data_IF_889449007581
#
_entry.id   IF_889449007581
#
_cell.length_a   1.000
_cell.length_b   1.000
_cell.length_c   1.000
_cell.angle_alpha   90.00
_cell.angle_beta   90.00
_cell.angle_gamma   90.00
#
_symmetry.space_group_name_H-M   'P 1'
#
loop_
_entity.id
_entity.type
_entity.pdbx_description
1 polymer ?
#
# COMPACT_ATOMS: atom_id res chain seq x y z
N UNK A 1 -20.12 7.70 -20.24
CA UNK A 1 -19.56 6.36 -20.02
C UNK A 1 -18.00 6.82 -20.26
N UNK A 2 -17.72 6.95 -19.44
CA UNK A 2 -15.69 7.08 -18.69
C UNK A 2 -15.38 5.77 -19.13
N UNK A 3 -15.22 4.93 -20.50
CA UNK A 3 -14.66 3.92 -20.40
C UNK A 3 -13.44 3.52 -19.90
N UNK A 4 -13.35 2.52 -18.60
CA UNK A 4 -11.84 2.34 -18.11
C UNK A 4 -10.73 2.29 -19.06
N UNK A 5 -9.87 3.56 -18.64
CA UNK A 5 -8.89 3.02 -19.32
C UNK A 5 -7.98 1.95 -18.89
N UNK A 6 -8.10 0.54 -20.01
CA UNK A 6 -7.14 -0.34 -18.96
C UNK A 6 -5.95 0.34 -19.68
N UNK A 7 -5.07 0.01 -18.15
CA UNK A 7 -3.73 0.69 -18.23
C UNK A 7 -2.94 -0.04 -19.73
N UNK A 8 -1.57 0.84 -19.84
CA UNK A 8 -0.97 0.82 -20.94
C UNK A 8 -0.28 -0.94 -20.86
N UNK A 9 0.08 -1.68 -21.51
CA UNK A 9 0.23 -2.99 -21.52
C UNK A 9 1.49 -2.67 -20.99
N UNK A 10 2.16 -3.94 -20.63
CA UNK A 10 3.33 -3.55 -19.42
C UNK A 10 3.49 -2.45 -18.45
N UNK A 11 2.63 -1.43 -18.04
CA UNK A 11 2.73 -0.93 -16.99
C UNK A 11 2.60 -1.61 -15.57
N UNK A 12 2.04 -2.84 -15.37
CA UNK A 12 1.87 -3.17 -14.51
C UNK A 12 3.41 -4.11 -14.56
N UNK A 13 3.84 -4.81 -15.17
CA UNK A 13 4.59 -5.50 -14.69
C UNK A 13 5.89 -4.52 -14.36
N UNK A 14 5.77 -3.50 -15.01
CA UNK A 14 7.19 -2.24 -14.55
C UNK A 14 6.54 -2.05 -13.28
N UNK A 15 5.43 -1.92 -12.98
CA UNK A 15 5.01 -1.60 -11.25
C UNK A 15 5.60 -2.46 -10.38
N UNK A 16 5.48 -3.86 -10.87
CA UNK A 16 5.82 -5.12 -9.97
C UNK A 16 6.81 -4.83 -9.73
N UNK A 17 7.72 -4.83 -10.90
CA UNK A 17 9.62 -4.58 -11.22
C UNK A 17 9.86 -3.75 -10.28
N UNK A 18 9.47 -2.56 -9.69
CA UNK A 18 9.58 -1.69 -8.43
C UNK A 18 9.57 -2.28 -7.68
N UNK A 19 8.43 -2.70 -7.24
CA UNK A 19 8.39 -3.42 -5.97
C UNK A 19 9.75 -4.67 -5.78
N UNK A 20 9.78 -5.50 -6.72
CA UNK A 20 10.90 -6.19 -6.49
C UNK A 20 12.34 -5.73 -6.24
N UNK A 21 12.55 -4.26 -6.98
CA UNK A 21 13.60 -4.03 -7.02
C UNK A 21 13.47 -2.88 -5.13
N UNK A 22 12.62 -2.89 -4.67
CA UNK A 22 12.69 -1.93 -3.15
C UNK A 22 11.74 -0.80 -3.68
N UNK A 23 11.92 -0.05 -4.86
CA UNK A 23 11.59 1.25 -5.53
C UNK A 23 10.34 1.61 -4.89
N UNK A 24 10.14 1.70 -3.46
CA UNK A 24 8.89 2.19 -3.20
C UNK A 24 8.01 3.42 -3.60
N UNK A 25 8.60 4.39 -3.46
CA UNK A 25 8.62 5.91 -4.29
C UNK A 25 8.10 5.52 -5.66
N UNK A 26 8.92 4.78 -6.50
CA UNK A 26 8.12 4.64 -7.87
C UNK A 26 7.19 3.67 -8.01
N UNK A 27 7.36 2.42 -7.33
CA UNK A 27 6.53 1.59 -7.13
C UNK A 27 4.96 2.25 -6.83
N UNK A 28 5.06 3.02 -5.77
CA UNK A 28 3.57 3.60 -5.51
C UNK A 28 2.73 4.81 -6.35
N UNK A 29 4.08 5.50 -7.19
CA UNK A 29 3.74 6.33 -8.00
C UNK A 29 2.83 5.63 -9.34
N UNK A 30 3.85 4.26 -10.06
CA UNK A 30 3.02 3.57 -10.82
C UNK A 30 1.78 3.06 -10.71
N UNK A 31 2.07 2.70 -9.34
CA UNK A 31 0.35 2.10 -8.76
C UNK A 31 -0.61 2.86 -8.71
N UNK A 32 -0.68 4.31 -8.45
CA UNK A 32 -1.46 5.18 -8.46
C UNK A 32 -1.84 5.40 -9.61
N UNK A 33 -0.89 5.69 -10.62
CA UNK A 33 -1.37 6.03 -12.25
C UNK A 33 -2.10 4.96 -12.67
N UNK A 34 -1.85 3.28 -12.36
CA UNK A 34 -2.58 2.44 -12.69
C UNK A 34 -4.15 2.64 -11.89
N UNK A 35 -4.04 2.64 -10.88
CA UNK A 35 -5.44 2.82 -10.29
C UNK A 35 -6.53 4.28 -10.73
N UNK A 36 -5.64 4.87 -11.10
CA UNK A 36 -6.59 6.32 -11.80
C UNK A 36 -6.98 5.69 -13.68
N UNK A 37 -6.26 4.96 -13.98
CA UNK A 37 -6.42 4.28 -14.94
C UNK A 37 -7.26 3.71 -15.29
N UNK A 38 -7.74 2.83 -13.79
CA UNK A 38 -8.98 1.96 -13.75
C UNK A 38 -9.36 1.57 -12.32
N UNK A 39 -10.30 2.80 -12.13
CA UNK A 39 -10.64 2.87 -10.63
C UNK A 39 -11.52 2.01 -10.26
N UNK A 40 -11.96 0.89 -10.81
CA UNK A 40 -12.73 0.00 -10.47
C UNK A 40 -11.64 -1.58 -10.21
N UNK A 41 -10.37 -1.67 -10.52
CA UNK A 41 -9.42 -2.42 -10.06
C UNK A 41 -8.73 -2.22 -8.54
N UNK A 42 -9.41 -2.81 -7.88
CA UNK A 42 -8.85 -2.43 -6.39
C UNK A 42 -7.63 -2.67 -6.10
N UNK A 43 -6.82 -3.97 -6.86
CA UNK A 43 -5.54 -4.47 -6.47
C UNK A 43 -4.40 -3.41 -6.54
N UNK A 44 -4.91 -2.48 -7.57
CA UNK A 44 -3.70 -1.36 -7.93
C UNK A 44 -3.82 -0.17 -6.62
N UNK A 45 -4.89 0.18 -6.09
CA UNK A 45 -4.73 0.65 -4.98
C UNK A 45 -4.51 0.29 -3.78
N UNK A 46 -4.17 -1.11 -3.36
CA UNK A 46 -3.81 -2.16 -2.56
C UNK A 46 -2.68 -2.15 -2.80
N UNK A 47 -2.22 -2.37 -3.74
CA UNK A 47 -0.41 -2.32 -4.35
C UNK A 47 -0.04 -0.88 -3.66
N UNK A 48 0.00 0.07 -4.05
CA UNK A 48 -0.13 1.57 -3.68
C UNK A 48 0.27 1.56 -2.34
N UNK A 49 -0.95 0.95 -1.59
CA UNK A 49 -0.93 1.03 0.19
C UNK A 49 0.02 0.54 0.55
N UNK A 50 0.33 -0.90 -0.21
CA UNK A 50 1.76 -1.54 0.37
C UNK A 50 2.84 -1.14 -0.01
N UNK A 51 3.38 -0.31 -0.89
CA UNK A 51 4.17 0.50 -1.49
C UNK A 51 4.56 1.13 -0.25
N UNK A 52 3.58 2.36 0.20
CA UNK A 52 3.93 3.00 1.32
C UNK A 52 3.96 2.59 2.00
N UNK A 53 3.17 1.55 2.95
CA UNK A 53 3.81 0.67 4.14
C UNK A 53 4.96 0.71 4.27
N UNK A 54 5.77 0.02 3.27
CA UNK A 54 7.17 -0.09 3.08
C UNK A 54 7.98 0.77 2.76
N UNK A 55 7.57 2.24 1.90
CA UNK A 55 8.04 2.94 2.17
C UNK A 55 8.68 4.03 3.93
N UNK A 56 7.20 3.55 4.40
CA UNK A 56 7.17 4.09 5.90
C UNK A 56 7.81 2.89 6.73
N UNK A 57 7.60 1.61 6.55
CA UNK A 57 8.79 0.91 7.60
C UNK A 57 10.05 1.04 7.56
N UNK A 58 10.48 1.21 5.99
CA UNK A 58 12.15 1.57 5.87
C UNK A 58 12.53 2.76 6.50
N UNK A 59 10.99 3.74 6.48
CA UNK A 59 11.90 5.08 7.29
C UNK A 59 11.55 4.81 8.35
N UNK A 60 11.10 4.38 9.54
CA UNK A 60 11.23 4.09 11.11
C UNK A 60 9.66 4.56 11.10
N UNK A 61 9.08 5.38 10.23
CA UNK A 61 7.36 5.31 10.82
C UNK A 61 6.63 4.29 10.77
N UNK A 62 6.54 3.61 11.52
CA UNK A 62 6.04 2.17 12.28
C UNK A 62 4.54 2.54 12.39
N UNK A 63 4.18 3.61 12.81
CA UNK A 63 2.59 3.54 12.61
C UNK A 63 1.87 3.98 11.81
N UNK A 64 2.75 4.81 10.44
CA UNK A 64 2.13 4.75 9.39
C UNK A 64 2.34 3.65 8.35
N UNK A 65 3.33 3.00 8.56
CA UNK A 65 3.16 1.91 7.98
C UNK A 65 2.13 0.89 8.58
N UNK A 66 2.06 0.35 9.35
CA UNK A 66 0.75 0.27 9.80
C UNK A 66 -0.58 0.23 9.14
N UNK A 67 -0.60 1.70 9.67
CA UNK A 67 -1.81 1.94 9.12
C UNK A 67 -2.01 1.66 7.39
N UNK A 68 -1.20 2.38 6.75
CA UNK A 68 -1.15 1.82 4.92
C UNK A 68 -0.78 0.58 4.82
N UNK A 69 -0.29 -0.34 5.51
CA UNK A 69 -0.60 -2.12 5.54
C UNK A 69 -2.14 -2.56 5.53
N UNK A 70 -2.43 -2.33 6.48
CA UNK A 70 -4.07 -2.27 6.73
C UNK A 70 -5.37 -1.83 5.72
N UNK A 71 -4.60 -0.61 5.19
CA UNK A 71 -5.46 -0.48 4.28
C UNK A 71 -5.21 -0.93 2.44
N UNK A 72 -4.29 -1.48 2.95
CA UNK A 72 -3.99 -2.58 1.41
C UNK A 72 -4.82 -3.82 1.97
N UNK A 73 -4.66 -4.30 3.26
CA UNK A 73 -5.32 -5.55 3.57
C UNK A 73 -7.04 -5.19 3.38
N UNK A 74 -7.07 -3.92 3.84
CA UNK A 74 -8.91 -3.81 3.66
C UNK A 74 -9.30 -3.86 2.18
N UNK A 75 -8.34 -3.59 1.15
CA UNK A 75 -8.98 -3.44 0.08
C UNK A 75 -8.33 -4.25 -0.98
N UNK A 76 -7.53 -5.35 -1.01
CA UNK A 76 -7.16 -6.52 -1.15
C UNK A 76 -7.00 -7.34 0.05
N UNK A 77 -7.75 -8.44 0.53
CA UNK A 77 -8.08 -9.40 1.65
C UNK A 77 -6.78 -10.54 1.34
N UNK A 78 -6.98 -10.72 0.17
CA UNK A 78 -6.46 -11.65 -0.37
C UNK A 78 -4.92 -11.43 -0.53
N UNK A 79 -4.61 -9.97 -0.25
CA UNK A 79 -2.66 -9.72 -0.39
C UNK A 79 -1.78 -10.10 0.49
N UNK A 80 -1.39 -10.97 0.45
CA UNK A 80 -0.60 -11.81 1.52
C UNK A 80 0.86 -10.95 1.32
N UNK A 81 1.47 -10.54 0.18
CA UNK A 81 2.99 -9.28 0.96
C UNK A 81 2.14 -8.65 1.94
N UNK A 82 1.43 -7.94 1.68
CA UNK A 82 0.60 -6.99 2.80
C UNK A 82 0.25 -7.30 3.96
N UNK A 83 0.06 -8.85 4.38
CA UNK A 83 -0.34 -9.34 5.61
C UNK A 83 1.05 -10.15 6.02
N UNK A 84 2.20 -10.33 5.19
CA UNK A 84 3.05 -10.56 5.34
C UNK A 84 3.91 -9.08 6.31
N UNK A 85 4.10 -8.02 5.76
CA UNK A 85 4.83 -7.04 5.67
C UNK A 85 4.03 -6.52 7.18
N UNK A 86 2.63 -6.69 7.77
CA UNK A 86 2.16 -6.14 8.42
C UNK A 86 2.60 -6.94 9.87
N UNK A 87 2.71 -8.20 9.56
CA UNK A 87 2.87 -9.30 10.87
C UNK A 87 4.65 -9.19 11.17
N UNK A 88 5.63 -8.55 9.99
CA UNK A 88 7.08 -8.52 10.39
C UNK A 88 7.24 -7.20 11.30
N UNK A 89 6.22 -6.54 11.67
CA UNK A 89 6.25 -4.61 11.73
C UNK A 89 6.59 -5.04 13.59
N UNK A 90 7.11 -4.73 14.27
CA UNK A 90 7.33 -4.57 15.55
C UNK A 90 5.52 -4.09 15.76
N UNK A 91 5.51 -4.81 17.37
CA UNK A 91 3.76 -4.66 18.42
C UNK A 91 3.81 -3.03 18.24
N UNK A 92 2.69 -2.37 18.54
CA UNK A 92 2.76 -1.29 18.66
C UNK A 92 3.02 -0.88 19.90
N UNK A 93 3.94 0.03 20.20
CA UNK A 93 3.75 0.49 21.90
C UNK A 93 2.68 0.49 22.56
N UNK A 94 2.59 -0.53 23.48
CA UNK A 94 1.14 -0.02 24.44
C UNK A 94 1.36 1.41 25.11
N UNK A 95 0.65 2.35 24.72
CA UNK A 95 0.72 3.74 25.55
C UNK A 95 1.12 4.86 23.93
N UNK A 96 1.14 4.31 22.85
CA UNK A 96 1.21 5.25 21.71
C UNK A 96 -0.15 6.19 21.56
N UNK A 97 0.01 7.47 20.83
CA UNK A 97 -1.06 8.72 20.89
C UNK A 97 -2.26 8.54 20.70
N UNK A 98 -2.64 7.48 19.94
CA UNK A 98 -4.05 7.30 19.50
C UNK A 98 -5.17 6.69 20.60
N UNK A 99 -4.41 6.20 21.78
CA UNK A 99 -5.04 5.52 22.76
C UNK A 99 -6.10 7.00 23.33
N UNK A 100 -5.35 8.72 23.31
CA UNK A 100 -5.98 9.63 24.23
C UNK A 100 -6.79 10.25 22.93
N UNK A 101 -6.91 10.17 21.90
CA UNK A 101 -7.91 10.85 20.96
C UNK A 101 -9.00 10.02 20.47
N UNK A 102 -9.71 8.91 21.18
CA UNK A 102 -10.79 8.79 21.06
C UNK A 102 -10.97 8.02 22.18
N UNK A 103 -11.04 8.76 23.75
CA UNK A 103 -11.67 9.04 24.78
C UNK A 103 -12.53 9.96 24.56
N UNK A 104 -13.22 10.39 24.02
CA UNK A 104 -14.25 12.04 24.07
C UNK A 104 -15.33 11.27 23.59
#
# INVERSE_FOLDING_TARGET
>A
PTRAKTPPVGALEAAQDLLRRKLWVDARQAFHELAVSAPGEKSYRAMMHYARGREAQEAGRLDEARAELQRAIALDPDLAVAKRALDDLPPEPKGGLFSKLFRR
#
